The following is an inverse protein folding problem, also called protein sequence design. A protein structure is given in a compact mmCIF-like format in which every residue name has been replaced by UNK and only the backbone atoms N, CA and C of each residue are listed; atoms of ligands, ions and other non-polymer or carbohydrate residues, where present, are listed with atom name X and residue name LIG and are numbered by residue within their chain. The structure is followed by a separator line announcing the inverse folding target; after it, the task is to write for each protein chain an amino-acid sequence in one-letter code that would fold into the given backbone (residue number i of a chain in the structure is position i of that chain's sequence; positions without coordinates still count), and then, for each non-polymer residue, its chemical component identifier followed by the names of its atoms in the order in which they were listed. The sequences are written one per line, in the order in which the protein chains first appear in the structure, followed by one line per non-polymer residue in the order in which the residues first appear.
data_IF_162373162126
#
_entry.id   IF_162373162126
#
_cell.length_a   1.000
_cell.length_b   1.000
_cell.length_c   1.000
_cell.angle_alpha   90.00
_cell.angle_beta   90.00
_cell.angle_gamma   90.00
#
_symmetry.space_group_name_H-M   'P 1'
#
loop_
_entity.id
_entity.type
_entity.pdbx_description
1 polymer ?
#
# COMPACT_ATOMS: atom_id res chain seq x y z
N UNK A 1 8.69 19.23 -14.53
CA UNK A 1 7.03 19.47 -14.71
C UNK A 1 6.84 20.00 -12.93
N UNK A 2 6.45 20.98 -12.66
CA UNK A 2 6.14 21.35 -10.95
C UNK A 2 4.27 20.24 -11.56
N UNK A 3 4.00 20.10 -10.08
CA UNK A 3 2.70 19.45 -9.75
C UNK A 3 1.77 20.37 -10.09
N UNK A 4 1.73 21.20 -10.33
CA UNK A 4 1.09 22.35 -10.72
C UNK A 4 0.38 22.07 -11.90
N UNK A 5 1.54 21.92 -13.28
CA UNK A 5 1.86 21.66 -14.43
C UNK A 5 1.47 20.53 -14.74
N UNK A 6 1.63 19.57 -14.35
CA UNK A 6 1.03 18.14 -13.92
C UNK A 6 -0.80 18.39 -14.14
N UNK A 7 -1.21 18.97 -12.64
CA UNK A 7 -2.79 18.90 -12.76
C UNK A 7 -3.59 19.53 -13.85
N UNK A 8 -2.65 21.11 -14.37
CA UNK A 8 -3.35 21.35 -15.29
C UNK A 8 -3.27 20.71 -16.41
N UNK A 9 -2.20 20.15 -17.14
CA UNK A 9 -2.05 18.84 -17.86
C UNK A 9 -3.29 17.50 -18.27
N UNK A 10 -3.75 17.64 -16.93
CA UNK A 10 -4.99 16.77 -16.57
C UNK A 10 -6.45 17.03 -16.81
N UNK A 11 -6.51 18.26 -17.25
CA UNK A 11 -7.24 19.01 -17.47
C UNK A 11 -8.38 19.33 -16.28
N UNK A 12 -8.92 20.28 -15.85
CA UNK A 12 -10.37 20.17 -15.06
C UNK A 12 -10.75 19.48 -13.91
N UNK A 13 -11.62 18.24 -15.71
CA UNK A 13 -12.43 17.67 -15.15
C UNK A 13 -11.93 16.11 -14.93
N UNK A 14 -10.59 15.60 -15.72
CA UNK A 14 -9.47 14.86 -15.50
C UNK A 14 -8.99 14.47 -13.87
N UNK A 15 -8.61 15.95 -13.39
CA UNK A 15 -8.46 16.57 -11.62
C UNK A 15 -9.23 16.21 -10.72
N UNK A 16 -10.65 16.39 -11.17
CA UNK A 16 -11.43 16.34 -10.40
C UNK A 16 -11.82 14.42 -10.44
N UNK A 17 -10.94 13.34 -11.64
CA UNK A 17 -12.05 12.09 -11.30
C UNK A 17 -10.29 11.31 -10.69
N UNK A 18 -9.43 12.23 -11.15
CA UNK A 18 -7.55 11.41 -10.52
C UNK A 18 -7.86 11.01 -8.82
N UNK A 19 -7.78 9.89 -9.00
CA UNK A 19 -8.10 9.17 -7.63
C UNK A 19 -6.66 9.81 -6.70
N UNK A 20 -6.21 10.47 -7.34
CA UNK A 20 -4.70 11.22 -6.33
C UNK A 20 -5.19 11.45 -5.16
N UNK A 21 -3.95 10.79 -4.27
CA UNK A 21 -4.36 11.12 -2.73
C UNK A 21 -3.81 11.84 -2.20
N UNK A 22 -2.21 12.53 -2.97
CA UNK A 22 -1.81 13.50 -2.34
C UNK A 22 -1.87 15.19 -3.05
N UNK A 23 -2.32 15.98 -2.00
CA UNK A 23 -2.92 17.35 -2.39
C UNK A 23 -1.58 18.33 -2.73
N UNK A 24 -0.78 18.46 -1.54
CA UNK A 24 0.30 18.86 -1.35
C UNK A 24 1.65 19.00 -1.79
N UNK A 25 1.60 17.46 -2.41
CA UNK A 25 3.02 16.99 -2.96
C UNK A 25 3.94 16.31 -1.69
N UNK A 26 3.98 16.57 -0.51
CA UNK A 26 5.05 16.67 0.14
C UNK A 26 5.07 15.71 0.94
N UNK A 27 4.13 14.34 0.87
CA UNK A 27 4.38 12.71 1.64
C UNK A 27 5.47 12.33 1.07
N UNK A 28 6.21 12.47 -0.25
CA UNK A 28 7.29 11.94 -0.34
C UNK A 28 8.47 12.16 0.22
N UNK A 29 8.47 13.22 0.78
CA UNK A 29 9.50 14.00 2.26
C UNK A 29 9.79 13.12 3.27
N UNK A 30 8.44 12.31 3.92
CA UNK A 30 8.23 11.34 4.74
C UNK A 30 9.14 10.32 4.64
N UNK A 31 9.99 9.99 3.45
CA UNK A 31 10.86 8.92 3.29
C UNK A 31 11.95 9.27 3.84
N UNK A 32 12.39 10.26 4.33
CA UNK A 32 13.53 10.67 5.11
C UNK A 32 13.78 10.29 6.84
N UNK A 33 12.59 10.24 7.23
CA UNK A 33 11.92 9.47 8.16
C UNK A 33 12.83 8.25 8.56
N UNK A 34 13.01 7.56 7.23
CA UNK A 34 13.24 6.48 7.86
C UNK A 34 14.97 5.75 6.80
N UNK A 35 15.20 6.98 5.80
CA UNK A 35 15.86 7.04 5.25
C UNK A 35 16.94 8.26 5.37
N UNK A 36 18.19 7.64 5.20
CA UNK A 36 19.20 8.89 5.31
C UNK A 36 19.51 9.39 3.81
N UNK A 37 19.17 8.59 2.30
CA UNK A 37 19.05 9.18 1.48
C UNK A 37 18.04 8.30 0.71
N UNK A 38 17.98 9.27 -0.57
CA UNK A 38 16.84 9.15 -1.39
C UNK A 38 16.98 9.12 -2.42
N UNK A 39 17.27 8.56 -3.45
CA UNK A 39 17.37 8.00 -5.35
C UNK A 39 15.73 7.93 -6.23
N UNK A 40 16.00 8.92 -6.85
CA UNK A 40 14.87 9.24 -7.52
C UNK A 40 15.04 8.81 -9.01
N UNK A 41 14.82 7.90 -9.69
CA UNK A 41 14.83 7.62 -11.31
C UNK A 41 13.52 7.26 -11.87
N UNK A 42 14.05 8.13 -13.09
CA UNK A 42 12.63 9.07 -13.40
C UNK A 42 12.97 8.65 -15.21
N UNK A 43 11.54 8.19 -16.35
CA UNK A 43 11.61 8.56 -17.58
C UNK A 43 10.42 8.72 -18.37
N UNK A 44 10.31 10.04 -18.46
CA UNK A 44 8.60 10.03 -19.24
C UNK A 44 8.81 8.88 -20.11
N UNK A 45 7.04 8.10 -20.67
CA UNK A 45 6.69 7.51 -21.60
C UNK A 45 6.91 8.21 -22.47
N UNK A 46 7.17 7.90 -23.45
CA UNK A 46 7.39 8.10 -25.33
C UNK A 46 8.80 9.36 -25.10
N UNK A 47 9.58 9.15 -24.53
CA UNK A 47 10.86 10.00 -24.05
C UNK A 47 12.15 8.60 -24.59
N UNK A 48 13.08 9.01 -25.36
CA UNK A 48 14.03 8.35 -26.05
C UNK A 48 14.57 7.76 -24.32
N UNK A 49 15.80 6.73 -24.27
CA UNK A 49 16.30 6.16 -23.51
C UNK A 49 17.42 6.77 -22.68
N UNK A 50 17.77 7.30 -23.22
CA UNK A 50 19.05 9.23 -23.08
C UNK A 50 18.33 10.21 -22.18
N UNK A 51 17.26 10.16 -21.63
CA UNK A 51 16.15 11.28 -21.38
C UNK A 51 15.76 11.16 -19.88
N UNK A 52 16.42 10.00 -19.18
CA UNK A 52 16.09 9.81 -17.73
C UNK A 52 16.52 11.03 -17.13
N UNK A 53 16.22 11.23 -15.84
CA UNK A 53 16.95 11.89 -14.65
C UNK A 53 16.77 11.12 -13.46
N UNK A 54 17.73 10.94 -12.53
CA UNK A 54 18.32 10.96 -11.52
C UNK A 54 18.38 11.86 -10.62
N UNK A 55 17.31 12.23 -9.19
CA UNK A 55 17.82 12.86 -8.51
C UNK A 55 17.99 12.50 -7.27
N UNK A 56 18.97 12.99 -6.27
CA UNK A 56 19.41 12.57 -5.32
C UNK A 56 19.30 13.46 -4.32
N UNK A 57 19.05 13.18 -3.02
CA UNK A 57 19.11 14.15 -1.25
C UNK A 57 18.77 13.11 -0.43
N UNK A 58 19.74 13.89 0.42
CA UNK A 58 19.81 13.64 1.95
C UNK A 58 18.65 14.35 3.06
N UNK A 59 17.76 14.91 2.18
CA UNK A 59 16.76 15.25 3.05
C UNK A 59 17.20 16.76 3.73
N UNK A 60 18.44 17.15 3.53
CA UNK A 60 19.15 18.44 4.25
C UNK A 60 18.58 19.87 3.51
N UNK A 61 17.39 19.52 2.77
CA UNK A 61 17.59 20.88 1.32
C UNK A 61 18.07 21.08 0.14
N UNK A 62 19.15 20.04 0.07
CA UNK A 62 20.12 19.56 -0.96
C UNK A 62 19.62 18.90 -1.96
N UNK A 63 20.00 18.78 -2.89
CA UNK A 63 19.33 17.75 -4.05
C UNK A 63 20.75 18.13 -4.93
N UNK A 64 20.60 16.88 -5.92
CA UNK A 64 21.75 16.54 -7.46
C UNK A 64 20.60 16.20 -8.51
N UNK A 65 20.59 16.48 -9.78
CA UNK A 65 20.30 16.07 -10.61
C UNK A 65 21.21 15.82 -11.60
N UNK A 66 21.06 14.59 -12.23
CA UNK A 66 21.88 14.29 -13.59
C UNK A 66 20.53 14.14 -14.32
N UNK A 67 21.25 13.46 -16.19
CA UNK A 67 21.03 13.07 -16.67
C UNK A 67 21.32 11.43 -17.06
N UNK A 68 20.35 10.37 -16.91
CA UNK A 68 20.98 9.25 -17.14
C UNK A 68 20.01 8.66 -18.30
N UNK A 69 20.71 7.34 -19.44
CA UNK A 69 20.11 6.10 -19.44
C UNK A 69 19.26 5.53 -18.68
N UNK A 70 17.93 5.18 -19.24
CA UNK A 70 17.09 4.42 -18.49
C UNK A 70 16.53 3.83 -19.39
N UNK A 71 16.18 2.57 -19.45
CA UNK A 71 15.97 1.33 -20.73
C UNK A 71 14.17 1.47 -20.49
N UNK A 72 14.11 1.84 -19.37
CA UNK A 72 12.17 1.78 -18.79
C UNK A 72 11.64 2.78 -19.03
N UNK A 73 10.86 3.22 -19.06
CA UNK A 73 9.69 4.44 -18.51
C UNK A 73 9.56 4.01 -17.24
N UNK A 74 8.83 5.29 -16.52
CA UNK A 74 8.29 5.24 -15.13
C UNK A 74 9.54 5.55 -14.06
N UNK A 75 9.03 5.47 -13.19
CA UNK A 75 9.56 6.19 -11.92
C UNK A 75 10.14 5.05 -10.72
N UNK A 76 11.45 4.49 -10.13
CA UNK A 76 11.83 4.34 -9.48
C UNK A 76 12.46 5.22 -8.30
N UNK A 77 12.10 4.36 -6.97
CA UNK A 77 12.23 5.41 -6.06
C UNK A 77 13.75 4.50 -5.21
N UNK A 78 14.68 4.57 -4.48
CA UNK A 78 15.43 3.44 -3.36
C UNK A 78 15.89 4.59 -2.58
N UNK A 79 15.43 4.10 -1.24
CA UNK A 79 15.40 4.54 0.20
C UNK A 79 16.49 3.91 0.69
N UNK A 80 17.39 4.81 0.82
CA UNK A 80 18.94 4.09 1.31
C UNK A 80 18.27 4.21 2.91
N UNK A 81 17.98 3.08 3.87
CA UNK A 81 17.43 3.05 4.97
C UNK A 81 18.56 3.22 6.31
N UNK A 82 17.95 3.93 6.86
CA UNK A 82 18.39 4.08 8.38
C UNK A 82 19.32 2.76 9.03
N UNK A 83 20.26 2.70 9.79
CA UNK A 83 20.74 1.07 11.07
C UNK A 83 19.35 0.33 11.03
N UNK A 84 18.53 1.49 12.34
CA UNK A 84 17.50 0.30 12.89
C UNK A 84 16.47 0.40 11.97
N UNK A 85 16.19 0.91 11.00
CA UNK A 85 15.24 0.94 9.99
C UNK A 85 15.30 -0.48 8.91
N UNK A 86 16.76 -0.80 8.85
CA UNK A 86 17.35 -1.96 8.09
C UNK A 86 17.18 -3.26 9.21
N UNK A 87 17.83 -3.17 10.11
CA UNK A 87 18.03 -4.28 10.97
C UNK A 87 16.31 -4.55 12.09
N UNK A 88 15.69 -3.72 12.26
CA UNK A 88 14.62 -4.15 13.50
C UNK A 88 15.23 -3.73 14.81
N UNK A 89 16.04 -2.52 15.08
CA UNK A 89 16.77 -2.47 15.89
C UNK A 89 16.19 -1.29 17.02
N UNK A 90 16.15 -1.17 17.90
CA UNK A 90 15.47 0.54 18.95
C UNK A 90 14.38 0.33 18.51
N UNK A 91 13.81 -0.51 18.75
CA UNK A 91 11.90 -0.81 18.63
C UNK A 91 11.33 -0.37 17.17
N UNK A 92 12.27 -0.27 15.90
CA UNK A 92 12.00 0.19 14.82
C UNK A 92 11.48 -1.26 14.06
N UNK A 93 10.74 -0.88 13.20
CA UNK A 93 10.22 -2.13 12.46
C UNK A 93 11.26 -2.34 11.00
N UNK A 94 11.75 -3.11 10.81
CA UNK A 94 12.27 -3.70 9.57
C UNK A 94 11.48 -3.94 8.32
N UNK A 95 12.15 -2.69 7.69
CA UNK A 95 11.71 -2.10 6.26
C UNK A 95 12.19 -3.20 4.92
N UNK A 96 13.45 -4.21 5.45
CA UNK A 96 13.72 -5.31 4.32
C UNK A 96 13.23 -6.22 4.71
N UNK A 97 12.29 -6.69 5.57
CA UNK A 97 11.50 -7.91 5.87
C UNK A 97 10.24 -7.65 5.25
N UNK A 98 9.86 -8.49 4.03
CA UNK A 98 8.79 -8.88 3.58
C UNK A 98 7.94 -8.74 4.21
N UNK A 99 7.32 -9.72 5.18
CA UNK A 99 6.34 -9.94 5.78
C UNK A 99 6.08 -8.18 6.92
N UNK A 100 6.47 -7.45 6.92
CA UNK A 100 6.50 -6.38 7.43
C UNK A 100 5.81 -5.30 6.18
N UNK A 101 6.51 -5.37 5.17
CA UNK A 101 5.90 -4.68 3.75
C UNK A 101 4.67 -4.95 3.49
N UNK A 102 4.15 -6.53 3.41
CA UNK A 102 3.12 -6.97 3.05
C UNK A 102 1.94 -6.39 4.02
N UNK A 103 2.44 -6.39 5.23
CA UNK A 103 1.38 -6.04 6.49
C UNK A 103 1.02 -4.67 6.43
N UNK A 104 1.84 -3.38 6.14
CA UNK A 104 1.52 -2.54 6.27
C UNK A 104 1.25 -2.04 4.68
N UNK A 105 1.25 -2.63 3.53
CA UNK A 105 0.39 -2.54 2.83
C UNK A 105 -0.99 -2.99 2.57
N UNK A 106 -1.00 -3.79 3.69
CA UNK A 106 -2.75 -5.09 3.90
C UNK A 106 -3.36 -3.62 4.60
N UNK A 107 -2.87 -2.98 5.88
CA UNK A 107 -2.99 -2.28 6.57
C UNK A 107 -3.67 -0.41 6.10
N UNK A 108 -2.30 -0.06 5.26
CA UNK A 108 -2.91 1.16 5.28
C UNK A 108 -3.31 1.33 3.44
N UNK A 109 -2.92 0.52 2.89
CA UNK A 109 -3.14 0.38 0.75
C UNK A 109 -3.48 -0.58 0.16
N UNK A 110 -4.69 -1.48 0.99
CA UNK A 110 -5.17 -2.75 0.55
C UNK A 110 -6.09 -2.11 -0.03
N UNK A 111 -6.71 -1.25 -0.25
CA UNK A 111 -8.30 -0.78 -1.14
C UNK A 111 -7.38 0.17 -2.01
N UNK A 112 -6.78 0.89 -2.17
CA UNK A 112 -6.19 1.53 -3.23
C UNK A 112 -6.72 0.84 -4.93
N UNK A 113 -7.05 1.67 -5.39
CA UNK A 113 -7.27 1.34 -6.94
C UNK A 113 -5.92 0.96 -8.17
N UNK A 114 -4.68 0.99 -7.48
CA UNK A 114 -3.67 0.70 -8.16
C UNK A 114 -3.29 -0.85 -7.22
N UNK A 115 -2.77 -1.88 -8.54
CA UNK A 115 -1.89 -3.00 -7.91
C UNK A 115 -0.61 -2.99 -7.35
N UNK A 116 -0.86 -3.31 -6.49
CA UNK A 116 1.22 -2.98 -5.45
C UNK A 116 1.30 -4.46 -5.40
N UNK A 117 2.58 -4.57 -6.67
CA UNK A 117 3.44 -6.11 -6.89
C UNK A 117 4.85 -5.83 -6.01
N UNK A 118 5.16 -7.06 -5.43
CA UNK A 118 6.12 -7.68 -4.89
C UNK A 118 6.83 -8.92 -5.67
N UNK A 119 7.99 -9.17 -5.96
CA UNK A 119 9.06 -10.42 -6.77
C UNK A 119 8.09 -11.12 -5.50
N UNK A 120 7.95 -12.49 -5.97
CA UNK A 120 7.18 -13.70 -5.70
C UNK A 120 8.79 -14.15 -5.04
N UNK A 121 8.56 -15.08 -3.93
CA UNK A 121 9.59 -16.16 -2.99
C UNK A 121 8.75 -17.46 -3.61
N UNK A 122 9.81 -18.28 -3.33
CA UNK A 122 9.52 -19.75 -3.83
C UNK A 122 10.60 -20.50 -2.51
N UNK A 123 10.07 -21.58 -1.83
CA UNK A 123 11.06 -22.16 -1.14
C UNK A 123 11.61 -23.19 -1.89
N UNK A 124 13.28 -23.14 -2.04
CA UNK A 124 13.78 -23.93 -2.88
C UNK A 124 14.61 -25.11 -1.64
N UNK A 125 14.69 -26.29 -2.01
CA UNK A 125 15.11 -27.29 -1.18
C UNK A 125 16.49 -27.49 -1.37
N UNK A 126 17.25 -27.39 -0.25
CA UNK A 126 18.79 -27.95 -0.01
C UNK A 126 19.15 -29.40 -0.32
N UNK A 127 19.62 -29.46 -1.60
CA UNK A 127 19.77 -31.01 -2.34
C UNK A 127 21.59 -31.43 -1.46
N UNK A 128 21.52 -32.81 -1.43
CA UNK A 128 22.65 -33.47 -1.05
C UNK A 128 23.72 -33.56 -2.37
N UNK A 129 25.14 -34.40 -1.77
CA UNK A 129 25.61 -34.35 -2.39
C UNK A 129 25.56 -35.36 -3.82
N UNK A 130 24.51 -36.01 -3.46
CA UNK A 130 23.54 -37.13 -4.79
C UNK A 130 22.10 -36.63 -5.29
N UNK A 131 21.80 -35.25 -5.11
CA UNK A 131 20.43 -34.69 -5.97
C UNK A 131 19.42 -34.66 -5.02
N UNK A 132 19.84 -35.72 -3.50
CA UNK A 132 18.17 -36.13 -2.74
C UNK A 132 18.32 -34.51 -1.89
N UNK A 133 16.85 -34.67 -1.45
CA UNK A 133 16.16 -33.30 -0.73
C UNK A 133 16.90 -33.40 0.44
N UNK A 134 17.47 -32.76 1.20
CA UNK A 134 18.04 -32.50 2.40
C UNK A 134 16.59 -32.49 3.24
N UNK A 135 15.72 -33.19 4.20
CA UNK A 135 14.59 -32.62 5.00
C UNK A 135 14.67 -31.88 5.89
N UNK A 136 14.16 -30.50 5.45
CA UNK A 136 14.19 -29.54 6.68
C UNK A 136 14.74 -28.27 6.15
N UNK A 137 15.54 -28.70 5.30
CA UNK A 137 16.38 -27.53 4.78
C UNK A 137 16.04 -27.01 3.06
N UNK A 138 16.77 -25.81 3.36
CA UNK A 138 16.34 -25.22 2.19
C UNK A 138 16.18 -23.37 2.63
N UNK A 139 16.08 -22.65 1.37
CA UNK A 139 16.07 -21.21 1.86
C UNK A 139 15.15 -20.63 0.74
N UNK A 140 14.38 -19.42 1.02
CA UNK A 140 13.82 -18.59 -0.14
C UNK A 140 14.38 -17.90 -0.89
N UNK A 141 13.64 -18.11 -2.45
CA UNK A 141 14.67 -17.38 -3.31
C UNK A 141 13.66 -16.52 -3.93
N UNK A 142 14.24 -15.34 -4.53
CA UNK A 142 13.44 -14.47 -4.97
C UNK A 142 12.99 -14.83 -6.75
N UNK A 143 12.19 -15.08 -6.80
CA UNK A 143 11.68 -15.49 -8.61
C UNK A 143 11.48 -14.05 -9.02
N UNK A 144 11.44 -14.71 -10.55
CA UNK A 144 11.15 -13.21 -11.41
C UNK A 144 9.97 -12.99 -12.05
N UNK A 145 8.83 -13.35 -11.10
CA UNK A 145 7.60 -13.51 -10.66
C UNK A 145 6.63 -12.30 -9.58
N UNK A 146 5.62 -11.94 -10.31
CA UNK A 146 5.08 -11.20 -9.17
C UNK A 146 4.11 -11.34 -8.86
N UNK A 147 3.58 -11.46 -7.60
CA UNK A 147 2.54 -11.38 -6.81
C UNK A 147 1.95 -10.18 -6.54
N UNK A 148 0.71 -9.79 -6.37
CA UNK A 148 -0.19 -8.84 -5.97
C UNK A 148 -0.16 -8.68 -4.50
N UNK A 149 -0.52 -8.03 -3.80
CA UNK A 149 -0.01 -8.14 -1.98
C UNK A 149 -1.18 -7.42 -1.95
N UNK A 150 -2.11 -6.32 -2.66
CA UNK A 150 -3.22 -5.35 -1.99
C UNK A 150 -4.41 -6.09 -2.87
N UNK A 151 -5.66 -5.85 -2.45
CA UNK A 151 -6.93 -6.35 -3.22
C UNK A 151 -7.23 -5.52 -3.99
N UNK A 152 -6.78 -3.94 -4.14
CA UNK A 152 -6.90 -3.24 -5.30
C UNK A 152 -7.92 -2.70 -5.76
N UNK A 153 -9.04 -3.00 -4.61
CA UNK A 153 -10.72 -2.68 -5.22
C UNK A 153 -11.18 -2.20 -3.14
N UNK A 154 -12.12 -1.62 -3.69
CA UNK A 154 -13.22 -1.39 -1.63
C UNK A 154 -14.11 -1.51 -1.93
N UNK A 155 -14.77 -2.05 -1.61
CA UNK A 155 -16.18 -3.12 -1.48
C UNK A 155 -17.43 -1.57 -1.23
N UNK A 156 -17.26 -0.48 -0.72
CA UNK A 156 -18.12 0.34 -0.20
C UNK A 156 -18.16 1.58 -1.12
N UNK A 157 -16.96 1.07 -2.56
CA UNK A 157 -17.22 2.54 -3.07
C UNK A 157 -18.04 1.90 -4.79
N UNK A 158 -18.60 0.30 -4.41
CA UNK A 158 -19.47 -0.02 -5.60
C UNK A 158 -20.48 0.35 -5.00
N UNK A 159 -22.04 0.40 -6.22
CA UNK A 159 -23.09 0.50 -5.67
C UNK A 159 -23.55 -1.04 -4.71
N UNK A 160 -24.58 -0.79 -4.17
CA UNK A 160 -24.92 -1.54 -3.35
C UNK A 160 -25.81 -2.79 -3.77
N UNK A 161 -26.45 -2.75 -4.96
CA UNK A 161 -27.08 -3.64 -5.79
C UNK A 161 -26.20 -4.69 -6.51
N UNK A 162 -24.88 -3.97 -6.48
CA UNK A 162 -23.73 -4.73 -7.25
C UNK A 162 -22.79 -5.66 -6.64
N UNK A 163 -23.56 -5.48 -5.21
CA UNK A 163 -22.67 -6.68 -4.63
C UNK A 163 -23.47 -7.39 -3.86
N UNK A 164 -22.93 -9.15 -3.74
CA UNK A 164 -23.76 -9.99 -2.92
C UNK A 164 -23.44 -10.26 -1.34
N UNK A 165 -24.83 -10.36 -0.96
CA UNK A 165 -24.43 -10.78 0.21
C UNK A 165 -23.50 -11.60 0.68
N UNK A 166 -22.71 -12.80 0.28
CA UNK A 166 -21.12 -13.40 0.42
C UNK A 166 -20.19 -12.39 -0.03
N UNK A 167 -20.23 -11.55 -0.52
CA UNK A 167 -19.22 -10.60 -0.38
C UNK A 167 -18.94 -9.52 0.65
N UNK A 168 -20.43 -8.77 0.89
CA UNK A 168 -20.43 -8.29 2.26
C UNK A 168 -19.78 -9.24 3.23
N UNK A 169 -20.29 -10.63 3.66
CA UNK A 169 -19.99 -11.31 4.69
C UNK A 169 -18.25 -11.29 4.52
N UNK A 170 -18.00 -11.79 3.44
CA UNK A 170 -16.34 -12.07 3.51
C UNK A 170 -15.07 -10.87 3.71
N UNK A 171 -15.71 -9.65 3.46
CA UNK A 171 -15.62 -8.93 3.95
C UNK A 171 -15.60 -8.52 5.02
N UNK A 172 -16.57 -8.09 5.97
CA UNK A 172 -16.45 -8.49 7.29
C UNK A 172 -15.67 -9.16 7.75
N UNK A 173 -15.55 -10.66 7.63
CA UNK A 173 -14.29 -11.54 8.35
C UNK A 173 -13.17 -10.50 8.04
N UNK A 174 -12.80 -10.43 6.67
CA UNK A 174 -11.96 -10.02 6.07
C UNK A 174 -11.08 -8.39 7.33
N UNK A 175 -12.35 -7.40 7.54
CA UNK A 175 -11.77 -6.49 7.99
C UNK A 175 -11.72 -6.69 9.61
N UNK A 176 -12.67 -7.39 10.17
CA UNK A 176 -12.77 -7.83 12.03
C UNK A 176 -11.60 -9.22 12.47
N UNK A 177 -11.60 -9.77 11.30
CA UNK A 177 -10.28 -11.29 11.28
C UNK A 177 -11.70 -12.16 12.45
N UNK A 178 -12.72 -11.67 12.39
CA UNK A 178 -13.93 -12.72 12.83
C UNK A 178 -13.99 -14.02 11.95
N UNK A 179 -14.33 -15.04 12.42
CA UNK A 179 -14.67 -16.30 11.45
C UNK A 179 -16.30 -16.27 11.16
N UNK A 180 -16.78 -15.72 11.72
CA UNK A 180 -18.43 -15.63 11.44
C UNK A 180 -19.08 -15.06 10.49
N UNK A 181 -20.40 -15.49 9.96
CA UNK A 181 -20.88 -14.26 9.62
C UNK A 181 -21.62 -12.79 9.91
N UNK A 182 -21.34 -12.25 9.85
CA UNK A 182 -22.23 -10.72 10.61
C UNK A 182 -23.55 -10.75 10.99
N UNK A 183 -24.44 -10.85 11.65
CA UNK A 183 -25.81 -10.75 12.12
C UNK A 183 -26.52 -10.02 10.97
N UNK A 184 -26.12 -8.51 11.21
CA UNK A 184 -26.75 -7.66 9.62
C UNK A 184 -25.61 -6.99 9.23
N UNK A 185 -25.88 -5.92 8.30
CA UNK A 185 -24.84 -4.56 7.59
C UNK A 185 -25.78 -3.62 7.29
N UNK A 186 -25.48 -2.72 6.99
CA UNK A 186 -26.11 -1.55 5.98
C UNK A 186 -24.50 -0.68 5.34
N UNK A 187 -25.19 -0.80 4.37
CA UNK A 187 -24.41 0.05 3.04
C UNK A 187 -24.97 1.44 2.72
N UNK A 188 -24.71 2.25 2.90
CA UNK A 188 -25.04 3.56 2.61
C UNK A 188 -24.15 4.56 1.87
N UNK A 189 -24.24 5.38 1.02
CA UNK A 189 -23.70 7.03 0.86
C UNK A 189 -24.75 8.18 1.13
N UNK A 190 -23.76 8.53 1.78
CA UNK A 190 -24.43 10.24 2.24
C UNK A 190 -24.23 10.98 1.26
N UNK A 191 -25.01 11.92 0.82
CA UNK A 191 -24.77 13.09 0.03
C UNK A 191 -25.42 14.36 0.82
N UNK A 192 -24.07 15.30 0.83
CA UNK A 192 -24.99 16.48 1.38
C UNK A 192 -23.89 17.44 1.66
N UNK A 193 -23.46 18.41 2.62
CA UNK A 193 -22.01 19.18 2.88
C UNK A 193 -20.88 18.15 2.81
N UNK A 194 -21.37 17.18 3.86
CA UNK A 194 -19.73 16.44 3.49
C UNK A 194 -20.49 14.96 2.82
N UNK A 195 -19.79 14.37 1.82
CA UNK A 195 -20.01 13.27 1.46
C UNK A 195 -19.16 12.11 1.63
N UNK A 196 -19.62 10.81 2.11
CA UNK A 196 -19.16 10.15 2.66
C UNK A 196 -20.02 8.65 2.53
N UNK A 197 -19.36 7.43 1.96
CA UNK A 197 -20.11 5.77 2.37
C UNK A 197 -19.67 5.40 3.59
N UNK A 198 -21.00 4.96 4.15
CA UNK A 198 -20.43 4.02 5.50
C UNK A 198 -21.14 2.58 5.34
N UNK A 199 -20.59 1.62 5.76
CA UNK A 199 -20.79 0.46 5.77
C UNK A 199 -20.48 0.05 7.28
N UNK A 200 -21.51 -0.61 7.80
CA UNK A 200 -21.23 -0.80 9.11
C UNK A 200 -21.84 -2.54 9.44
N UNK A 201 -21.51 -3.22 10.31
CA UNK A 201 -21.88 -4.29 10.60
C UNK A 201 -22.15 -4.60 12.20
N UNK A 202 -23.08 -5.41 11.98
CA UNK A 202 -23.61 -6.04 13.70
C UNK A 202 -22.74 -7.21 13.41
N UNK A 203 -21.86 -7.68 14.62
CA UNK A 203 -21.46 -8.85 14.55
C UNK A 203 -22.41 -9.92 15.58
N UNK A 204 -22.22 -11.19 15.11
CA UNK A 204 -23.24 -12.14 15.71
C UNK A 204 -23.39 -12.16 17.19
N UNK A 205 -21.81 -12.09 17.49
CA UNK A 205 -22.00 -12.48 19.33
C UNK A 205 -21.18 -10.90 19.63
N UNK A 206 -21.58 -10.37 20.45
CA UNK A 206 -20.62 -9.60 20.88
C UNK A 206 -19.24 -9.24 21.49
N UNK A 207 -18.73 -8.33 21.47
CA UNK A 207 -17.44 -8.41 21.43
C UNK A 207 -16.96 -8.90 23.26
N UNK A 208 -16.33 -9.69 23.71
CA UNK A 208 -16.15 -9.72 24.86
C UNK A 208 -15.70 -8.47 25.82
N UNK A 209 -14.88 -7.33 25.01
CA UNK A 209 -14.53 -5.86 25.26
C UNK A 209 -15.69 -5.17 25.69
N UNK A 210 -16.58 -5.38 25.36
CA UNK A 210 -17.83 -4.71 24.81
C UNK A 210 -17.95 -3.94 25.87
N UNK A 211 -17.89 -4.09 27.08
CA UNK A 211 -17.75 -3.27 28.46
C UNK A 211 -16.66 -3.10 29.48
N UNK A 212 -15.67 -3.28 28.50
CA UNK A 212 -14.49 -2.47 29.01
C UNK A 212 -14.28 -0.88 29.25
N UNK A 213 -13.64 -0.81 30.11
CA UNK A 213 -13.74 0.87 29.60
C UNK A 213 -12.79 2.07 28.58
N UNK A 214 -11.54 0.84 28.32
CA UNK A 214 -11.00 1.04 26.89
C UNK A 214 -11.37 0.33 25.34
N UNK A 215 -12.13 0.01 25.28
CA UNK A 215 -13.08 -0.61 24.32
C UNK A 215 -12.75 0.49 23.09
N UNK A 216 -12.12 -0.64 21.93
CA UNK A 216 -11.51 0.30 20.71
C UNK A 216 -13.28 0.40 20.21
N UNK A 217 -12.79 1.10 19.65
CA UNK A 217 -13.86 1.87 18.94
C UNK A 217 -14.53 1.26 17.43
N UNK A 218 -13.33 0.66 17.16
CA UNK A 218 -13.88 -1.09 16.24
C UNK A 218 -14.29 0.18 14.66
N UNK A 219 -14.33 1.57 14.49
CA UNK A 219 -14.47 2.36 12.98
C UNK A 219 -13.42 2.62 12.55
N UNK A 220 -13.45 2.28 11.40
CA UNK A 220 -12.09 2.26 10.43
C UNK A 220 -12.68 3.44 9.40
N UNK A 221 -11.85 4.49 9.48
CA UNK A 221 -11.78 5.69 8.70
C UNK A 221 -10.59 5.38 7.04
N UNK A 222 -11.31 5.78 6.33
CA UNK A 222 -10.54 6.01 4.83
C UNK A 222 -10.96 7.10 3.99
N UNK A 223 -9.76 7.18 3.87
CA UNK A 223 -10.09 8.66 2.65
C UNK A 223 -9.37 8.26 1.27
N UNK A 224 -9.80 8.13 0.39
CA UNK A 224 -9.80 7.88 -1.14
C UNK A 224 -9.24 6.39 -1.21
N UNK A 225 -9.59 5.90 -0.41
CA UNK A 225 -9.52 4.04 -0.11
C UNK A 225 -8.33 4.06 0.30
N UNK A 226 -7.61 4.97 1.34
CA UNK A 226 -6.36 4.95 2.32
C UNK A 226 -6.91 4.71 3.69
N UNK A 227 -6.35 3.68 4.47
CA UNK A 227 -6.61 3.69 6.02
C UNK A 227 -6.08 5.38 6.49
N UNK A 228 -6.69 5.59 7.63
CA UNK A 228 -6.55 7.22 8.20
C UNK A 228 -6.55 6.30 9.90
N UNK A 229 -7.57 5.79 10.52
CA UNK A 229 -7.40 5.68 11.92
C UNK A 229 -8.69 4.60 12.22
N UNK A 230 -8.32 4.19 13.35
CA UNK A 230 -9.58 2.61 13.65
C UNK A 230 -9.65 3.68 15.51
#
# INVERSE_FOLDING_TARGET
MDFHEFLTALGQDQAKNSQLIGQFGVGFYSGFIVADKITVESRKAGEPSNQGVRWVSDGTGKFTTETIEKATHGTAITLHLKENYATGSDDAQNYLDRYTIKSLVNKYSDHISLPIQMRKEEWQDELDENGEVVAGKGEYILTDEYETINKASALWTRTPSDITDNEYQEFYKTVTYDFEDPLAWTHNRVEGRVQYTQLLYIPKKAPFDLYAREHQRGLKLYVKRVFIMD
#
